data_IF_800142970186
#
_entry.id   IF_800142970186
#
_cell.length_a   1.000
_cell.length_b   1.000
_cell.length_c   1.000
_cell.angle_alpha   90.00
_cell.angle_beta   90.00
_cell.angle_gamma   90.00
#
_symmetry.space_group_name_H-M   'P 1'
#
loop_
_entity.id
_entity.type
_entity.pdbx_description
1 polymer ?
#
# COMPACT_ATOMS: atom_id res chain seq x y z
N UNK A 1 2.29 9.68 16.87
CA UNK A 1 0.59 8.60 16.80
C UNK A 1 0.52 7.10 16.98
N UNK A 2 -0.29 6.59 17.05
CA UNK A 2 -0.44 4.98 17.31
C UNK A 2 -0.11 4.12 16.31
N UNK A 3 0.76 3.31 16.51
CA UNK A 3 1.29 2.17 15.42
C UNK A 3 1.01 0.76 15.76
N UNK A 4 0.30 0.43 15.01
CA UNK A 4 -0.18 -1.33 15.05
C UNK A 4 0.97 -2.03 14.05
N UNK A 5 0.76 -3.49 14.45
CA UNK A 5 1.46 -4.59 13.35
C UNK A 5 0.12 -5.62 13.74
N UNK A 6 -0.32 -6.07 12.49
CA UNK A 6 -1.03 -6.77 11.94
C UNK A 6 -0.04 -8.06 12.29
N UNK A 7 -0.79 -9.50 13.38
CA UNK A 7 0.22 -10.47 13.38
C UNK A 7 -0.47 -11.55 13.73
N UNK A 8 -0.98 -13.19 13.22
CA UNK A 8 -1.89 -14.02 13.59
C UNK A 8 -1.26 -14.79 15.11
N UNK A 9 -2.32 -15.18 15.68
CA UNK A 9 -1.77 -15.82 17.24
C UNK A 9 -1.00 -16.79 16.86
N UNK A 10 -0.56 -17.88 15.93
CA UNK A 10 -0.11 -19.18 15.75
C UNK A 10 1.18 -19.34 14.87
N UNK A 11 1.70 -17.40 15.01
CA UNK A 11 2.93 -16.51 14.39
C UNK A 11 3.58 -16.15 15.47
N UNK A 12 3.86 -16.16 16.32
CA UNK A 12 4.79 -15.65 17.74
C UNK A 12 6.11 -15.36 17.10
N UNK A 13 6.76 -16.39 15.87
CA UNK A 13 8.23 -16.07 15.75
C UNK A 13 8.43 -14.71 15.03
N UNK A 14 6.91 -14.54 14.21
CA UNK A 14 7.09 -13.06 12.99
C UNK A 14 6.99 -11.90 13.61
N UNK A 15 6.07 -12.23 14.92
CA UNK A 15 6.00 -11.13 16.00
C UNK A 15 7.01 -11.01 16.34
N UNK A 16 8.32 -11.92 16.93
CA UNK A 16 9.59 -11.78 17.65
C UNK A 16 10.16 -10.61 16.82
N UNK A 17 10.40 -11.63 15.20
CA UNK A 17 10.97 -11.02 14.57
C UNK A 17 10.67 -9.40 14.26
N UNK A 18 9.66 -8.89 14.07
CA UNK A 18 9.07 -7.87 14.35
C UNK A 18 9.77 -6.84 15.35
N UNK A 19 9.86 -7.47 16.34
CA UNK A 19 9.60 -6.70 17.61
C UNK A 19 11.31 -6.10 17.46
N UNK A 20 12.24 -7.45 17.41
CA UNK A 20 13.45 -6.57 17.28
C UNK A 20 13.93 -5.79 16.20
N UNK A 21 13.21 -5.93 15.15
CA UNK A 21 13.26 -4.53 13.90
C UNK A 21 12.89 -3.65 14.58
N UNK A 22 11.98 -3.56 15.28
CA UNK A 22 11.07 -2.30 16.04
C UNK A 22 12.04 -1.72 16.73
N UNK A 23 12.60 -2.56 18.38
CA UNK A 23 13.30 -1.90 18.82
C UNK A 23 14.63 -1.65 18.73
N UNK A 24 15.09 -2.01 17.11
CA UNK A 24 16.09 -1.32 16.74
C UNK A 24 16.56 -0.01 16.43
N UNK A 25 15.12 0.42 15.72
CA UNK A 25 14.66 1.77 15.67
C UNK A 25 13.75 2.56 16.63
N UNK A 26 13.54 2.23 17.95
CA UNK A 26 13.22 2.87 18.87
C UNK A 26 11.48 3.34 18.51
N UNK A 27 10.80 1.83 17.63
CA UNK A 27 9.81 2.11 17.42
C UNK A 27 8.70 1.30 18.62
N UNK A 28 8.22 1.77 19.25
CA UNK A 28 6.72 1.63 19.88
C UNK A 28 5.50 1.27 19.00
N UNK A 29 4.99 -0.53 19.54
CA UNK A 29 3.67 -0.34 18.50
C UNK A 29 2.86 -1.18 19.50
N UNK A 30 1.80 -1.92 18.88
CA UNK A 30 0.51 -2.35 19.90
C UNK A 30 0.02 -3.59 18.94
N UNK A 31 0.28 -4.87 18.91
CA UNK A 31 -0.02 -5.90 18.73
C UNK A 31 -1.63 -5.70 18.02
N UNK A 32 -1.71 -5.92 17.05
CA UNK A 32 -3.12 -6.16 16.73
C UNK A 32 -3.17 -7.64 16.37
N UNK A 33 -4.60 -8.30 16.45
CA UNK A 33 -4.50 -10.00 16.16
C UNK A 33 -5.25 -9.71 15.03
N UNK A 34 -4.76 -10.49 13.59
CA UNK A 34 -5.11 -10.75 12.38
C UNK A 34 -6.22 -11.60 12.42
N UNK A 35 -7.22 -11.70 11.74
CA UNK A 35 -8.26 -12.49 11.55
C UNK A 35 -7.87 -13.34 10.76
N UNK A 36 -8.59 -14.96 11.43
CA UNK A 36 -8.18 -16.33 10.92
C UNK A 36 -9.50 -16.34 10.13
N UNK A 37 -10.17 -16.86 8.44
CA UNK A 37 -11.21 -16.79 8.11
C UNK A 37 -11.36 -17.79 7.38
N UNK A 38 -12.99 -18.30 6.63
CA UNK A 38 -12.75 -19.08 5.87
C UNK A 38 -13.01 -18.51 4.13
N UNK A 39 -12.44 -18.89 3.00
CA UNK A 39 -12.76 -18.00 2.07
C UNK A 39 -14.58 -18.36 1.60
N UNK A 40 -15.49 -17.16 1.56
CA UNK A 40 -16.67 -17.79 0.61
C UNK A 40 -16.56 -17.11 -0.17
N UNK A 41 -16.68 -17.93 -1.68
CA UNK A 41 -16.81 -17.42 -3.12
C UNK A 41 -17.87 -16.80 -3.63
N UNK A 42 -19.03 -16.88 -3.08
CA UNK A 42 -20.55 -15.98 -2.86
C UNK A 42 -20.17 -14.52 -2.48
N UNK A 43 -19.37 -14.50 -1.52
CA UNK A 43 -19.14 -13.04 -0.74
C UNK A 43 -18.48 -12.41 -1.47
N UNK A 44 -16.91 -13.54 -1.35
CA UNK A 44 -15.56 -12.68 -1.35
C UNK A 44 -14.82 -12.99 -3.07
N UNK A 45 -15.74 -13.60 -3.90
CA UNK A 45 -15.13 -14.32 -5.16
C UNK A 45 -14.31 -15.18 -5.08
N UNK A 46 -13.14 -15.12 -5.60
CA UNK A 46 -12.03 -15.48 -5.38
C UNK A 46 -10.91 -15.77 -5.10
N UNK A 47 -11.07 -14.94 -3.75
CA UNK A 47 -10.17 -14.64 -2.87
C UNK A 47 -9.80 -16.05 -2.16
N UNK A 48 -8.29 -15.97 -2.02
CA UNK A 48 -7.86 -17.64 -0.73
C UNK A 48 -8.57 -16.65 0.61
N UNK A 49 -8.50 -18.07 1.19
CA UNK A 49 -9.06 -17.92 3.08
C UNK A 49 -7.92 -16.55 3.55
N UNK A 50 -6.65 -16.49 2.92
CA UNK A 50 -5.43 -16.00 3.86
C UNK A 50 -5.38 -14.26 3.05
N UNK A 51 -5.72 -14.80 1.85
CA UNK A 51 -6.26 -13.04 1.14
C UNK A 51 -7.28 -12.20 1.88
N UNK A 52 -8.84 -13.13 2.37
CA UNK A 52 -9.89 -12.57 3.04
C UNK A 52 -9.24 -11.81 4.58
N UNK A 53 -8.56 -13.11 5.08
CA UNK A 53 -7.89 -12.79 6.58
C UNK A 53 -7.52 -11.55 6.51
N UNK A 54 -6.47 -11.41 5.87
CA UNK A 54 -5.52 -9.97 5.46
C UNK A 54 -6.53 -8.92 5.66
N UNK A 55 -7.58 -8.98 4.40
CA UNK A 55 -8.03 -7.62 4.15
C UNK A 55 -8.59 -7.67 5.53
N UNK A 56 -9.52 -8.48 5.96
CA UNK A 56 -10.62 -8.28 7.22
C UNK A 56 -9.70 -7.59 8.35
N UNK A 57 -8.31 -8.22 8.77
CA UNK A 57 -7.01 -7.68 9.69
C UNK A 57 -6.86 -5.88 9.69
N UNK A 58 -6.78 -5.73 8.34
CA UNK A 58 -6.65 -4.33 7.74
C UNK A 58 -8.10 -3.32 8.08
N UNK A 59 -8.97 -4.05 7.94
CA UNK A 59 -10.36 -3.55 8.37
C UNK A 59 -10.39 -3.60 9.98
N UNK A 60 -10.00 -4.31 10.94
CA UNK A 60 -9.88 -4.43 11.91
C UNK A 60 -9.37 -3.04 12.25
N UNK A 61 -7.92 -2.70 12.24
CA UNK A 61 -7.53 -1.96 11.86
C UNK A 61 -7.83 -0.44 11.70
N UNK A 62 -8.43 0.10 10.78
CA UNK A 62 -9.34 0.51 10.49
C UNK A 62 -10.54 1.20 11.64
N UNK A 63 -11.21 -0.29 11.79
CA UNK A 63 -12.29 -0.39 12.96
C UNK A 63 -11.35 0.79 14.46
N UNK A 64 -10.10 0.02 14.28
CA UNK A 64 -9.33 0.44 15.91
C UNK A 64 -9.44 1.67 15.91
N UNK A 65 -8.68 2.44 14.70
CA UNK A 65 -8.45 4.09 14.51
C UNK A 65 -9.86 4.76 14.59
N UNK A 66 -11.08 4.33 14.10
CA UNK A 66 -11.90 4.98 14.36
C UNK A 66 -12.67 5.54 15.60
N UNK A 67 -12.65 3.88 16.64
CA UNK A 67 -13.25 3.51 17.72
C UNK A 67 -11.90 4.55 18.59
N UNK A 68 -10.31 4.65 18.65
CA UNK A 68 -9.75 5.43 19.26
C UNK A 68 -10.22 6.69 19.34
N UNK A 69 -10.81 7.37 17.83
CA UNK A 69 -10.67 8.84 18.11
C UNK A 69 -9.38 9.84 17.36
N UNK A 70 -7.89 8.46 17.19
CA UNK A 70 -7.17 9.64 17.05
C UNK A 70 -7.06 9.63 15.62
N UNK A 71 -6.15 10.81 14.88
CA UNK A 71 -6.03 11.39 13.87
C UNK A 71 -5.89 10.77 12.99
N UNK A 72 -5.00 9.73 12.83
CA UNK A 72 -4.33 8.73 12.37
C UNK A 72 -3.57 7.35 13.08
N UNK A 73 -3.59 6.69 11.87
CA UNK A 73 -2.71 5.11 12.64
C UNK A 73 -1.52 4.47 11.57
N UNK A 74 -0.38 4.37 11.97
CA UNK A 74 0.24 3.20 11.23
C UNK A 74 0.07 2.33 11.62
N UNK A 75 -0.03 1.33 10.22
CA UNK A 75 0.13 -0.15 10.21
C UNK A 75 0.95 -0.80 9.59
N UNK A 76 0.92 -1.63 10.28
CA UNK A 76 2.30 -2.28 9.72
C UNK A 76 1.85 -3.69 9.77
N UNK A 77 2.51 -5.05 9.02
CA UNK A 77 2.28 -6.39 8.93
C UNK A 77 3.65 -6.80 9.42
N UNK A 78 3.83 -7.85 9.91
CA UNK A 78 4.62 -8.84 11.14
C UNK A 78 6.07 -9.12 10.58
N UNK A 79 5.50 -9.19 9.01
CA UNK A 79 6.90 -9.23 8.31
C UNK A 79 8.07 -8.24 7.40
N UNK A 80 7.43 -7.06 7.41
CA UNK A 80 7.79 -5.74 7.30
C UNK A 80 9.79 -5.63 7.85
N UNK A 81 10.91 -5.30 7.00
CA UNK A 81 12.07 -4.61 7.45
C UNK A 81 11.27 -3.10 7.65
N UNK A 82 12.32 -2.21 8.64
CA UNK A 82 11.72 -1.11 8.92
C UNK A 82 13.18 -0.32 8.29
N UNK A 83 13.22 1.22 7.71
CA UNK A 83 14.05 1.67 7.74
C UNK A 83 14.17 2.95 8.68
N UNK A 84 15.38 3.17 9.13
CA UNK A 84 15.34 3.82 10.70
C UNK A 84 14.49 5.45 10.31
N UNK A 85 14.42 5.59 9.36
CA UNK A 85 13.54 7.51 9.46
C UNK A 85 12.26 7.19 9.54
N UNK A 86 11.64 6.07 9.83
CA UNK A 86 9.98 5.52 10.18
C UNK A 86 9.57 6.19 11.43
N UNK A 87 10.67 6.03 12.64
CA UNK A 87 9.95 6.88 13.95
C UNK A 87 10.03 7.91 13.95
N UNK A 88 11.11 8.83 13.58
CA UNK A 88 11.13 10.19 13.62
C UNK A 88 10.03 10.31 12.47
N UNK A 89 9.65 9.70 11.23
CA UNK A 89 8.26 10.39 10.54
C UNK A 89 6.96 10.11 11.34
N UNK A 90 6.84 9.19 11.93
CA UNK A 90 5.36 8.68 12.86
C UNK A 90 5.42 9.61 13.90
N UNK A 91 6.26 10.34 14.38
CA UNK A 91 6.70 10.90 15.46
C UNK A 91 6.12 12.56 15.48
N UNK A 92 5.83 13.09 14.17
CA UNK A 92 5.64 14.27 13.57
C UNK A 92 4.03 14.07 12.57
N UNK A 93 3.12 13.55 12.78
CA UNK A 93 2.10 13.93 11.86
C UNK A 93 1.71 14.96 11.37
N UNK A 94 1.97 16.45 12.37
CA UNK A 94 1.66 17.43 11.58
C UNK A 94 2.58 17.95 10.67
N UNK A 95 3.28 16.97 10.15
CA UNK A 95 3.97 17.80 8.81
C UNK A 95 3.30 16.77 7.63
N UNK A 96 2.57 16.20 7.90
CA UNK A 96 1.93 15.28 6.45
C UNK A 96 1.31 15.94 5.47
N UNK A 97 1.19 15.96 4.40
CA UNK A 97 0.35 16.86 3.39
C UNK A 97 -0.77 17.27 3.73
N UNK A 98 -1.25 18.21 3.72
CA UNK A 98 -2.65 19.27 4.00
C UNK A 98 -3.88 18.30 3.14
N UNK A 99 -4.71 17.68 4.03
CA UNK A 99 -5.90 16.44 3.43
C UNK A 99 -4.85 15.58 3.08
N UNK A 100 -3.66 14.59 3.28
CA UNK A 100 -3.38 13.53 3.09
C UNK A 100 -4.34 12.59 3.50
N UNK A 101 -4.76 11.63 2.73
CA UNK A 101 -5.49 10.57 3.78
C UNK A 101 -4.98 9.11 3.80
N UNK A 102 -3.75 8.74 3.16
CA UNK A 102 -3.39 7.63 2.80
C UNK A 102 -1.79 7.63 2.54
N UNK A 103 -0.73 7.49 3.45
CA UNK A 103 0.91 6.83 2.73
C UNK A 103 1.05 5.76 2.36
N UNK A 104 1.36 5.52 1.82
CA UNK A 104 2.26 4.18 1.57
C UNK A 104 3.79 4.26 1.83
N UNK A 105 4.07 3.28 2.93
CA UNK A 105 5.47 3.48 3.48
C UNK A 105 6.43 2.17 2.48
N UNK A 106 5.39 1.18 2.14
CA UNK A 106 5.83 0.05 1.78
C UNK A 106 6.88 0.14 0.04
N UNK A 107 7.84 -0.28 -0.18
CA UNK A 107 8.48 -0.65 -0.98
C UNK A 107 7.72 -2.06 -2.00
N UNK A 108 7.34 -1.91 -2.96
CA UNK A 108 7.43 -3.20 -4.18
C UNK A 108 7.64 -3.27 -5.19
N UNK A 109 7.87 -4.12 -5.76
CA UNK A 109 8.76 -4.69 -7.56
C UNK A 109 8.24 -4.00 -8.55
N UNK A 110 6.42 -3.32 -8.14
CA UNK A 110 5.31 -3.19 -9.38
C UNK A 110 6.22 -1.35 -9.44
N UNK A 111 6.00 -1.11 -10.84
CA UNK A 111 6.31 0.15 -10.92
C UNK A 111 4.82 1.36 -10.81
N UNK A 112 5.78 2.66 -9.99
CA UNK A 112 4.48 3.42 -9.74
C UNK A 112 4.50 4.32 -10.52
N UNK A 113 3.29 5.42 -10.93
CA UNK A 113 3.72 6.61 -11.22
C UNK A 113 3.49 8.00 -10.70
N UNK A 114 4.37 8.86 -9.96
CA UNK A 114 3.81 9.60 -9.22
C UNK A 114 4.10 11.12 -9.94
N UNK A 115 3.83 12.15 -8.89
CA UNK A 115 3.56 13.53 -8.99
C UNK A 115 5.07 14.15 -9.22
N UNK A 116 5.80 15.11 -9.40
CA UNK A 116 7.22 15.22 -10.09
C UNK A 116 6.97 16.34 -8.61
N UNK A 117 6.23 16.92 -7.78
CA UNK A 117 6.01 17.72 -6.42
C UNK A 117 5.83 16.80 -5.22
N UNK A 118 6.77 17.23 -4.27
CA UNK A 118 7.24 16.10 -3.44
C UNK A 118 7.24 17.40 -1.99
N UNK A 119 6.54 16.69 -0.32
CA UNK A 119 7.14 17.25 0.46
C UNK A 119 8.38 16.37 1.33
N UNK A 120 9.06 17.12 1.08
CA UNK A 120 10.85 16.56 1.52
C UNK A 120 10.58 16.58 3.14
N UNK A 121 11.46 15.01 4.02
CA UNK A 121 11.67 14.47 4.64
C UNK A 121 13.35 14.51 4.44
N UNK A 122 13.86 14.24 5.91
CA UNK A 122 14.88 13.63 6.08
C UNK A 122 15.44 12.01 4.75
N UNK A 123 15.88 12.08 4.30
CA UNK A 123 16.61 10.97 3.62
C UNK A 123 15.45 10.63 2.56
N UNK A 124 14.24 11.04 2.38
CA UNK A 124 13.01 10.53 1.42
C UNK A 124 11.66 12.00 1.40
N UNK A 125 11.11 11.61 0.40
CA UNK A 125 10.01 12.72 0.33
C UNK A 125 8.76 12.02 -0.70
N UNK A 126 7.18 12.33 0.03
CA UNK A 126 6.20 12.30 -0.14
C UNK A 126 5.60 12.58 -1.53
N UNK A 127 5.35 11.76 -2.34
CA UNK A 127 4.84 12.01 -3.64
C UNK A 127 3.10 11.62 -4.26
N UNK A 128 2.16 12.39 -4.45
CA UNK A 128 0.97 12.33 -4.84
C UNK A 128 1.42 11.18 -5.93
N UNK A 129 0.64 9.65 -5.57
CA UNK A 129 0.59 8.69 -6.26
C UNK A 129 -0.65 8.87 -7.41
N UNK A 130 -0.21 8.54 -8.68
CA UNK A 130 -0.89 9.07 -9.74
C UNK A 130 -1.49 7.66 -10.72
N UNK A 131 -1.03 6.16 -10.25
CA UNK A 131 -1.15 5.34 -10.72
C UNK A 131 -0.96 3.78 -9.36
N UNK A 132 -1.75 3.05 -9.60
CA UNK A 132 -1.64 1.86 -8.64
C UNK A 132 -0.19 1.45 -8.88
N UNK A 133 -0.09 1.07 -7.07
CA UNK A 133 0.68 0.51 -6.75
C UNK A 133 0.49 -0.76 -5.20
N UNK A 134 1.16 -2.08 -6.06
CA UNK A 134 0.87 -3.21 -4.82
C UNK A 134 0.64 -3.01 -3.73
N UNK A 135 0.82 -4.12 -2.79
CA UNK A 135 1.17 -3.98 -1.43
C UNK A 135 0.62 -3.16 -0.74
N UNK A 136 0.72 -3.45 0.72
CA UNK A 136 -0.21 -3.01 1.73
C UNK A 136 0.64 -2.94 3.62
N UNK A 137 1.37 -3.75 3.09
CA UNK A 137 2.69 -4.46 4.40
C UNK A 137 2.54 -2.86 5.10
N UNK A 138 2.87 -1.78 4.64
CA UNK A 138 2.97 -0.68 5.37
C UNK A 138 2.32 0.49 5.24
N UNK A 139 1.71 1.31 6.03
CA UNK A 139 1.15 2.41 5.42
C UNK A 139 0.54 3.64 6.97
N UNK A 140 0.36 4.68 6.26
CA UNK A 140 -0.14 5.42 7.47
C UNK A 140 -1.65 5.78 6.94
N UNK A 141 -3.38 5.94 7.67
CA UNK A 141 -4.39 6.17 7.33
C UNK A 141 -4.63 7.29 8.05
N UNK A 142 -5.60 8.21 7.54
CA UNK A 142 -6.45 8.91 8.25
C UNK A 142 -7.33 8.54 9.00
N UNK A 143 -8.13 8.97 10.16
CA UNK A 143 -9.73 8.62 10.50
C UNK A 143 -10.74 8.54 9.32
N UNK A 144 -10.42 10.13 8.43
CA UNK A 144 -11.77 10.32 7.72
C UNK A 144 -10.97 8.90 6.40
N UNK A 145 -10.23 8.83 6.20
CA UNK A 145 -10.01 7.21 5.23
C UNK A 145 -10.09 6.30 5.66
N UNK A 146 -10.00 6.25 6.97
CA UNK A 146 -10.52 4.54 7.87
C UNK A 146 -12.13 4.34 7.53
N UNK A 147 -12.81 5.17 7.75
CA UNK A 147 -14.22 5.65 8.42
C UNK A 147 -14.98 5.15 6.24
N UNK A 148 -14.27 6.26 5.81
CA UNK A 148 -14.65 5.83 4.42
C UNK A 148 -14.34 3.91 3.60
N UNK A 149 -13.71 3.95 4.17
CA UNK A 149 -12.83 2.17 3.39
C UNK A 149 -13.49 1.39 4.24
N UNK A 150 -13.91 1.40 5.68
CA UNK A 150 -14.65 0.53 6.43
C UNK A 150 -16.28 0.43 5.89
N UNK A 151 -16.70 1.93 5.25
CA UNK A 151 -18.50 1.32 4.50
C UNK A 151 -18.20 1.03 3.04
N UNK A 152 -16.83 1.42 2.04
CA UNK A 152 -16.72 0.92 1.02
C UNK A 152 -16.29 0.05 0.93
N UNK A 153 -15.78 -1.11 1.61
CA UNK A 153 -15.21 -2.33 1.72
C UNK A 153 -15.94 -3.11 2.96
N UNK A 154 -17.47 -3.02 2.45
CA UNK A 154 -18.28 -4.28 3.24
C UNK A 154 -18.33 -5.55 2.69
N UNK A 155 -18.12 -5.32 1.52
CA UNK A 155 -18.42 -6.28 0.17
C UNK A 155 -17.09 -6.08 -0.89
N UNK A 156 -16.33 -6.88 -0.74
CA UNK A 156 -14.98 -6.99 -1.21
C UNK A 156 -14.76 -8.11 -1.79
N UNK A 157 -14.05 -8.12 -2.77
CA UNK A 157 -14.05 -9.40 -3.61
C UNK A 157 -12.26 -9.38 -4.49
N UNK A 158 -11.64 -8.40 -4.24
CA UNK A 158 -10.16 -7.75 -4.23
C UNK A 158 -9.32 -8.00 -3.31
N UNK A 159 -7.89 -8.36 -3.11
CA UNK A 159 -7.37 -8.35 -2.29
C UNK A 159 -6.95 -6.93 -1.68
N UNK A 160 -6.78 -6.55 -0.85
CA UNK A 160 -6.25 -5.82 0.07
C UNK A 160 -4.92 -4.38 -0.66
N UNK A 161 -4.01 -5.27 -0.90
CA UNK A 161 -2.69 -5.12 -1.24
C UNK A 161 -3.27 -4.40 -3.15
N UNK A 162 -4.18 -5.05 -3.56
CA UNK A 162 -4.45 -4.20 -5.09
C UNK A 162 -5.54 -3.25 -5.09
N UNK A 163 -6.46 -2.24 -3.60
CA UNK A 163 -7.03 -2.22 -3.67
C UNK A 163 -7.01 -0.76 -3.03
N UNK A 164 -6.16 -1.07 -1.84
CA UNK A 164 -6.11 -0.01 -1.37
C UNK A 164 -5.10 1.66 -1.73
N UNK A 165 -4.36 1.01 -2.62
CA UNK A 165 -3.37 1.87 -3.19
C UNK A 165 -3.58 2.04 -4.71
N UNK A 166 -4.68 1.61 -5.44
CA UNK A 166 -5.27 2.08 -6.51
C UNK A 166 -6.19 3.72 -6.41
N UNK A 167 -5.25 4.81 -7.10
CA UNK A 167 -5.86 5.76 -6.96
C UNK A 167 -7.42 5.77 -8.13
N UNK A 168 -7.58 4.70 -8.84
CA UNK A 168 -8.94 4.14 -9.63
C UNK A 168 -9.90 3.47 -9.10
N UNK A 169 -9.17 3.16 -7.82
CA UNK A 169 -10.21 2.26 -7.02
C UNK A 169 -11.50 3.04 -6.43
N UNK A 170 -12.81 2.41 -6.74
CA UNK A 170 -14.02 3.32 -6.33
C UNK A 170 -13.97 3.27 -4.77
N UNK A 171 -13.09 2.24 -3.88
CA UNK A 171 -13.09 2.56 -2.34
C UNK A 171 -12.59 3.52 -1.90
N UNK A 172 -11.24 4.35 -2.77
CA UNK A 172 -10.43 4.85 -2.70
C UNK A 172 -10.29 6.35 -3.25
N UNK A 173 -11.39 6.49 -4.44
CA UNK A 173 -11.71 7.32 -5.40
C UNK A 173 -11.64 8.65 -4.83
N UNK A 174 -11.07 9.70 -4.58
CA UNK A 174 -10.92 11.06 -4.09
C UNK A 174 -10.10 11.02 -2.31
N UNK A 175 -9.70 10.34 -2.28
CA UNK A 175 -8.63 10.32 -1.30
C UNK A 175 -7.42 10.85 -1.82
N UNK A 176 -6.65 11.00 -0.70
CA UNK A 176 -5.37 11.66 -1.19
C UNK A 176 -4.04 10.71 -0.87
N UNK A 177 -3.76 9.62 -1.81
CA UNK A 177 -2.44 9.09 -1.93
C UNK A 177 -1.53 9.19 -1.90
N UNK A 178 -0.52 8.90 -1.11
CA UNK A 178 0.81 9.78 -1.37
C UNK A 178 1.68 8.35 -1.04
N UNK A 179 2.67 8.12 -1.55
CA UNK A 179 3.83 6.89 -1.42
C UNK A 179 5.73 7.98 -1.23
N UNK A 180 5.68 7.39 -0.04
CA UNK A 180 7.12 7.71 0.25
C UNK A 180 8.20 7.32 -0.83
N UNK A 181 8.83 7.87 -1.00
CA UNK A 181 10.17 7.60 -2.08
C UNK A 181 11.61 8.22 -1.40
N UNK A 182 12.44 7.36 -1.24
CA UNK A 182 12.27 5.95 -1.07
C UNK A 182 11.17 5.40 -0.15
N UNK A 183 10.75 4.29 0.28
CA UNK A 183 10.19 3.71 0.85
C UNK A 183 10.47 3.56 2.10
N UNK A 184 9.65 3.37 3.46
CA UNK A 184 10.13 3.38 4.80
C UNK A 184 10.00 1.97 5.30
N UNK A 185 9.29 0.81 4.42
CA UNK A 185 9.45 -0.20 4.73
C UNK A 185 9.25 -1.31 3.47
N UNK A 186 9.67 -2.81 3.72
CA UNK A 186 10.05 -3.45 2.79
C UNK A 186 9.17 -4.78 3.49
N UNK A 187 8.51 -5.40 2.48
CA UNK A 187 8.63 -7.14 2.75
C UNK A 187 9.78 -8.01 3.06
N UNK A 188 9.80 -8.56 4.15
CA UNK A 188 11.36 -9.19 4.06
C UNK A 188 11.56 -10.31 3.35
N UNK A 189 10.40 -10.74 2.37
CA UNK A 189 10.74 -11.74 1.44
C UNK A 189 11.22 -11.38 -0.11
N UNK A 190 10.92 -9.78 -0.12
CA UNK A 190 11.00 -8.86 -1.35
C UNK A 190 12.63 -8.67 -1.19
N UNK A 191 13.34 -8.04 0.20
CA UNK A 191 14.62 -7.93 0.80
C UNK A 191 15.15 -9.30 0.54
N UNK A 192 14.88 -10.17 1.35
CA UNK A 192 15.94 -11.58 0.51
C UNK A 192 16.04 -11.65 -0.42
N UNK A 193 14.46 -11.67 -1.47
CA UNK A 193 14.93 -12.38 -3.05
C UNK A 193 15.62 -11.47 -3.19
N UNK A 194 15.88 -10.05 -3.21
CA UNK A 194 16.83 -8.89 -3.90
C UNK A 194 17.94 -9.08 -3.43
N UNK A 195 18.65 -9.99 -2.49
CA UNK A 195 19.92 -10.33 -1.44
C UNK A 195 19.97 -11.40 -2.50
N UNK A 196 19.53 -12.40 -2.64
CA UNK A 196 19.47 -13.99 -3.12
C UNK A 196 19.38 -15.06 -2.16
N UNK A 197 18.58 -14.11 -1.28
CA UNK A 197 18.43 -15.43 -0.32
C UNK A 197 17.24 -16.08 0.24
N UNK A 198 17.30 -16.91 1.10
CA UNK A 198 15.75 -17.08 1.53
C UNK A 198 15.20 -16.22 2.36
N UNK A 199 13.87 -16.13 2.78
CA UNK A 199 13.24 -15.59 3.57
C UNK A 199 13.08 -16.17 4.69
N UNK A 200 13.61 -15.59 5.88
CA UNK A 200 13.26 -15.79 6.80
C UNK A 200 12.40 -16.59 7.82
N UNK A 201 11.15 -15.83 7.61
CA UNK A 201 9.58 -16.40 7.35
C UNK A 201 8.93 -17.06 6.14
N UNK A 202 8.23 -18.02 5.92
CA UNK A 202 7.49 -17.69 4.30
C UNK A 202 6.28 -17.07 4.57
N UNK A 203 5.95 -16.53 3.02
CA UNK A 203 4.72 -16.18 2.78
C UNK A 203 3.67 -17.00 3.43
N UNK A 204 2.71 -16.32 4.10
CA UNK A 204 1.22 -17.09 5.17
C UNK A 204 0.18 -17.06 4.05
N UNK A 205 0.30 -16.07 2.87
CA UNK A 205 -0.65 -15.52 1.48
C UNK A 205 -0.21 -16.67 0.54
N UNK A 206 -1.29 -17.65 0.42
CA UNK A 206 -1.09 -18.04 -0.66
C UNK A 206 -1.57 -16.92 -1.75
N UNK A 207 -1.19 -16.54 -2.97
CA UNK A 207 -2.07 -15.45 -3.50
C UNK A 207 -2.78 -16.32 -4.55
N UNK A 208 -4.17 -16.04 -4.90
CA UNK A 208 -5.33 -16.98 -5.66
C UNK A 208 -3.75 -16.78 -7.08
N UNK A 209 -3.91 -17.84 -7.85
CA UNK A 209 -3.04 -17.32 -9.02
C UNK A 209 -4.29 -16.84 -10.04
N UNK A 210 -4.39 -15.76 -10.30
CA UNK A 210 -4.84 -14.81 -10.95
C UNK A 210 -3.97 -14.07 -11.52
N UNK A 211 -2.95 -14.77 -12.03
CA UNK A 211 -1.73 -13.76 -13.40
C UNK A 211 -2.27 -14.41 -14.61
N UNK A 212 -3.82 -13.97 -14.40
CA UNK A 212 -3.76 -14.31 -16.13
C UNK A 212 -2.96 -13.41 -16.87
N UNK A 213 -2.41 -13.92 -17.38
CA UNK A 213 -1.86 -12.88 -18.91
C UNK A 213 -2.41 -12.03 -19.60
N UNK A 214 -2.67 -11.11 -20.35
CA UNK A 214 -3.74 -10.89 -20.89
C UNK A 214 -3.60 -11.62 -22.11
N UNK A 215 -4.34 -12.23 -22.75
CA UNK A 215 -4.45 -12.62 -23.78
C UNK A 215 -3.69 -11.75 -24.80
N UNK A 216 -2.27 -12.56 -25.78
CA UNK A 216 -1.69 -11.44 -26.80
C UNK A 216 -2.76 -10.82 -27.63
N UNK A 217 -2.47 -9.59 -27.34
CA UNK A 217 -3.48 -8.63 -28.10
C UNK A 217 -3.09 -8.63 -29.42
N UNK A 218 -5.27 -9.13 -30.01
CA UNK A 218 -5.06 -9.77 -31.90
C UNK A 218 -4.74 -8.42 -32.47
N UNK A 219 -4.82 -8.37 -33.86
CA UNK A 219 -3.93 -7.87 -34.81
C UNK A 219 -5.03 -6.50 -34.48
N UNK A 220 -5.97 -6.53 -34.47
CA UNK A 220 -7.00 -4.95 -34.47
C UNK A 220 -7.03 -4.79 -33.11
N UNK A 221 -6.56 -4.78 -32.02
CA UNK A 221 -6.25 -4.34 -30.90
C UNK A 221 -5.07 -3.56 -30.62
N UNK A 222 -4.14 -3.96 -31.83
CA UNK A 222 -3.06 -3.28 -32.10
C UNK A 222 -3.46 -1.98 -32.33
N UNK A 223 -3.96 -1.77 -33.85
CA UNK A 223 -4.24 -0.38 -34.79
C UNK A 223 -4.95 0.29 -33.93
N UNK A 224 -5.70 -0.26 -32.71
CA UNK A 224 -6.78 0.78 -32.14
C UNK A 224 -6.09 1.86 -31.00
N UNK A 225 -4.58 0.96 -30.73
CA UNK A 225 -3.70 1.66 -29.71
C UNK A 225 -3.02 2.65 -30.63
N UNK A 226 -3.33 2.33 -31.73
CA UNK A 226 -1.88 3.75 -32.51
C UNK A 226 -3.15 4.92 -33.26
N UNK A 227 -4.39 4.29 -33.22
CA UNK A 227 -5.05 5.75 -34.01
C UNK A 227 -5.70 6.45 -32.39
N UNK A 228 -5.57 5.75 -31.35
CA UNK A 228 -5.63 6.81 -30.11
C UNK A 228 -4.39 7.48 -30.00
N UNK A 229 -3.55 7.14 -30.38
CA UNK A 229 -2.13 7.82 -30.10
C UNK A 229 -2.18 8.95 -31.00
N UNK A 230 -2.73 9.15 -32.23
CA UNK A 230 -2.69 9.93 -32.96
C UNK A 230 -3.98 11.05 -32.48
N UNK A 231 -5.22 10.76 -31.88
CA UNK A 231 -6.77 11.35 -31.64
C UNK A 231 -6.14 11.60 -30.50
N UNK A 232 -5.02 11.71 -29.49
CA UNK A 232 -4.64 12.82 -28.54
C UNK A 232 -4.17 14.06 -29.13
N UNK A 233 -3.75 14.34 -30.69
CA UNK A 233 -3.62 16.03 -30.89
C UNK A 233 -4.64 16.61 -31.16
N UNK A 234 -6.22 16.25 -30.66
CA UNK A 234 -6.78 17.29 -31.05
C UNK A 234 -7.90 16.96 -30.36
N UNK A 235 -7.87 17.63 -28.99
CA UNK A 235 -8.88 18.75 -27.84
C UNK A 235 -8.37 19.26 -27.25
N UNK A 236 -8.17 20.41 -27.08
CA UNK A 236 -7.95 21.47 -26.15
C UNK A 236 -8.86 21.44 -24.68
N UNK A 237 -8.10 22.20 -23.92
CA UNK A 237 -8.91 22.87 -22.47
C UNK A 237 -8.62 21.73 -21.38
N UNK A 238 -7.08 21.33 -21.60
CA UNK A 238 -7.06 21.28 -19.36
C UNK A 238 -5.28 21.05 -19.46
N UNK A 239 -4.75 22.65 -19.66
CA UNK A 239 -3.22 22.89 -19.72
C UNK A 239 -2.12 22.32 -18.54
N UNK A 240 -3.49 22.60 -17.23
CA UNK A 240 -2.59 22.30 -15.85
C UNK A 240 -2.66 21.29 -15.60
N UNK A 241 -3.65 20.35 -15.80
CA UNK A 241 -3.88 19.09 -15.38
C UNK A 241 -3.04 18.05 -16.42
N UNK A 242 -2.72 18.21 -17.55
CA UNK A 242 -1.96 17.68 -18.77
C UNK A 242 -0.41 18.05 -18.64
N UNK A 243 0.21 19.12 -18.22
CA UNK A 243 1.27 19.19 -17.99
C UNK A 243 1.93 18.26 -16.64
N UNK A 244 1.15 18.18 -15.69
CA UNK A 244 1.43 17.61 -14.38
C UNK A 244 1.59 16.26 -14.41
N UNK A 245 0.68 15.81 -15.56
CA UNK A 245 1.01 14.34 -15.74
C UNK A 245 1.88 13.97 -17.10
N UNK A 246 2.23 14.76 -17.78
CA UNK A 246 3.54 14.76 -18.35
C UNK A 246 5.14 14.68 -17.93
N UNK A 247 4.82 15.72 -16.25
CA UNK A 247 6.19 15.57 -15.74
C UNK A 247 5.78 14.45 -14.59
N UNK A 248 5.15 13.74 -15.33
CA UNK A 248 4.98 12.69 -13.39
C UNK A 248 6.02 11.51 -13.64
N UNK A 249 6.21 10.55 -12.37
CA UNK A 249 7.82 10.47 -13.20
C UNK A 249 7.13 8.80 -12.86
N UNK A 250 7.81 7.92 -12.92
CA UNK A 250 7.19 6.51 -13.61
C UNK A 250 8.74 5.19 -12.44
N UNK A 251 8.75 4.81 -11.90
CA UNK A 251 9.67 4.34 -10.89
C UNK A 251 9.13 3.04 -10.53
N UNK A 252 10.29 1.90 -10.07
CA UNK A 252 10.02 1.19 -8.98
C UNK A 252 10.26 1.91 -7.79
N UNK A 253 9.85 1.80 -6.57
CA UNK A 253 10.07 2.47 -5.27
C UNK A 253 11.30 1.99 -4.71
N UNK A 254 12.07 2.56 -4.82
CA UNK A 254 13.88 1.92 -3.59
C UNK A 254 13.24 1.95 -1.98
N UNK A 255 13.27 0.77 -1.49
CA UNK A 255 13.37 0.67 -0.32
C UNK A 255 14.42 1.38 0.44
N UNK A 256 14.48 2.50 1.52
CA UNK A 256 15.28 3.14 2.21
C UNK A 256 15.87 2.56 3.18
N UNK A 257 17.33 1.74 2.72
CA UNK A 257 18.33 1.25 3.43
C UNK A 257 18.85 2.19 4.66
N UNK A 258 19.24 1.39 5.65
CA UNK A 258 19.91 1.86 7.02
C UNK A 258 20.96 3.03 6.57
#
# INVERSE_FOLDING_TARGET
MRVVVINLDRSPERLATFRVEAERIGLAFERLVAVETQANAARHGRLTAGEVGCFESHRAAWRYLVESGDPWLAVFEDDVVLAAAVTGFLAAPGRFPARADLIKLEAFPDTVTIAPRALAFDGFALHRMRSRHRGSAGYVISRRAAIRLLQRTEGFRRPIDVVVFDPRDEAVRGLRIHQAVPALCIQEHLLAARAGSAPLHPSLIEHSSALVRPPPATQRQRLSREILRVGRQIAGRVNASREAILRSRRLVVPFLEA
#
